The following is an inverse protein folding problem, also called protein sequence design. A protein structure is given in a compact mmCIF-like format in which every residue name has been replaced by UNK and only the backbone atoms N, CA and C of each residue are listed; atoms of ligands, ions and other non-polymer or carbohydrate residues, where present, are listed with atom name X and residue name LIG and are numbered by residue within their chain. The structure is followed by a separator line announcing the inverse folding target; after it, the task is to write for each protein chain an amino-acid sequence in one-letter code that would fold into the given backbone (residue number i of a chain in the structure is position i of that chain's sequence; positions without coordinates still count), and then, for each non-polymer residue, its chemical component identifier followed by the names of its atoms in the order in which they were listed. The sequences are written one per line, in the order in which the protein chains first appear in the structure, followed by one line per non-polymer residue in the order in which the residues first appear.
data_IF_821998190597
#
_entry.id   IF_821998190597
#
_cell.length_a   1.000
_cell.length_b   1.000
_cell.length_c   1.000
_cell.angle_alpha   90.00
_cell.angle_beta   90.00
_cell.angle_gamma   90.00
#
_symmetry.space_group_name_H-M   'P 1'
#
loop_
_entity.id
_entity.type
_entity.pdbx_description
1 polymer ?
#
# COMPACT_ATOMS: atom_id res chain seq x y z
N UNK A 1 -23.75 8.78 -9.14
CA UNK A 1 -22.89 7.75 -10.14
C UNK A 1 -23.33 6.50 -8.74
N UNK A 2 -22.90 5.59 -9.29
CA UNK A 2 -23.33 4.06 -8.10
C UNK A 2 -22.00 3.60 -8.44
N UNK A 3 -20.92 3.39 -7.89
CA UNK A 3 -19.98 2.63 -8.31
C UNK A 3 -19.89 1.01 -7.00
N UNK A 4 -19.67 0.26 -8.10
CA UNK A 4 -19.68 -1.59 -7.33
C UNK A 4 -17.65 -1.64 -7.30
N UNK A 5 -17.28 -1.34 -6.12
CA UNK A 5 -15.97 -1.18 -5.80
C UNK A 5 -15.48 -3.04 -5.66
N UNK A 6 -14.87 -3.34 -6.08
CA UNK A 6 -13.98 -4.80 -6.16
C UNK A 6 -12.76 -4.74 -4.69
N UNK A 7 -12.63 -5.10 -3.80
CA UNK A 7 -11.50 -4.82 -3.28
C UNK A 7 -11.04 -5.78 -1.67
N UNK A 8 -10.30 -5.62 -1.03
CA UNK A 8 -10.16 -6.50 0.42
C UNK A 8 -10.94 -5.42 1.07
N UNK A 9 -11.64 -5.45 1.63
CA UNK A 9 -12.62 -4.73 2.52
C UNK A 9 -11.68 -4.23 4.07
N UNK A 10 -10.76 -5.23 4.59
CA UNK A 10 -10.12 -5.16 5.44
C UNK A 10 -8.72 -3.97 5.23
N UNK A 11 -8.72 -3.76 4.02
CA UNK A 11 -7.08 -3.28 3.26
C UNK A 11 -7.67 -1.44 4.09
N UNK A 12 -6.55 -0.77 4.91
CA UNK A 12 -6.26 0.59 4.95
C UNK A 12 -6.82 1.46 3.54
N UNK A 13 -6.19 0.62 2.42
CA UNK A 13 -5.99 1.93 1.62
C UNK A 13 -7.52 1.72 0.70
N UNK A 14 -8.07 0.45 0.71
CA UNK A 14 -8.98 0.64 0.66
C UNK A 14 -10.13 1.19 1.06
N UNK A 15 -10.44 1.16 2.70
CA UNK A 15 -11.47 2.68 3.02
C UNK A 15 -10.83 4.09 2.43
N UNK A 16 -9.57 4.12 2.94
CA UNK A 16 -9.24 5.67 2.37
C UNK A 16 -10.13 6.01 0.61
N UNK A 17 -9.74 4.90 0.24
CA UNK A 17 -10.35 4.86 -1.12
C UNK A 17 -12.25 5.41 -1.27
N UNK A 18 -12.55 4.63 -0.09
CA UNK A 18 -14.15 4.89 -0.06
C UNK A 18 -14.58 6.14 0.64
N UNK A 19 -13.67 6.45 1.36
CA UNK A 19 -13.72 7.81 2.02
C UNK A 19 -13.88 8.66 0.84
N UNK A 20 -12.81 8.60 0.00
CA UNK A 20 -12.54 9.73 -1.06
C UNK A 20 -13.89 9.67 -1.96
N UNK A 21 -14.50 8.46 -2.59
CA UNK A 21 -15.89 8.35 -3.21
C UNK A 21 -16.67 8.69 -2.32
N UNK A 22 -17.06 8.48 -1.22
CA UNK A 22 -18.15 9.10 -0.55
C UNK A 22 -18.20 10.09 0.10
N UNK A 23 -17.35 11.12 0.06
CA UNK A 23 -17.31 12.80 -0.08
C UNK A 23 -17.00 13.32 -1.61
N UNK A 24 -17.06 12.21 -2.92
CA UNK A 24 -17.57 12.86 -3.51
C UNK A 24 -19.43 12.56 -4.35
N UNK A 25 -19.60 12.12 -2.73
CA UNK A 25 -21.43 11.92 -2.86
C UNK A 25 -21.36 10.42 -3.92
N UNK A 26 -20.85 9.78 -4.15
CA UNK A 26 -20.94 8.68 -5.11
C UNK A 26 -21.80 7.64 -3.89
N UNK A 27 -22.48 7.08 -4.73
CA UNK A 27 -23.10 5.44 -3.57
C UNK A 27 -22.21 4.75 -4.14
N UNK A 28 -21.42 3.35 -3.18
CA UNK A 28 -20.64 2.78 -3.22
C UNK A 28 -21.59 0.82 -2.79
N UNK A 29 -21.35 0.17 -3.89
CA UNK A 29 -21.60 -1.21 -2.61
C UNK A 29 -20.15 -1.81 -3.06
N UNK A 30 -19.58 -2.46 -2.09
CA UNK A 30 -18.64 -3.20 -1.76
C UNK A 30 -18.93 -4.59 -2.07
N UNK A 31 -18.06 -5.21 -2.79
CA UNK A 31 -17.60 -6.50 -3.55
C UNK A 31 -15.90 -6.71 -2.28
N UNK A 32 -16.27 -7.66 -1.48
CA UNK A 32 -15.05 -7.79 -0.93
C UNK A 32 -14.41 -9.18 -1.03
N UNK A 33 -13.01 -9.21 -1.15
CA UNK A 33 -12.52 -10.67 -1.16
C UNK A 33 -12.36 -11.61 -0.20
N UNK A 34 -12.36 -10.56 0.85
CA UNK A 34 -12.10 -11.59 2.05
C UNK A 34 -13.24 -11.12 2.87
N UNK A 35 -13.28 -11.77 3.94
CA UNK A 35 -14.68 -11.36 5.22
C UNK A 35 -14.45 -10.64 5.89
N UNK A 36 -15.35 -9.61 6.15
CA UNK A 36 -15.40 -8.48 6.77
C UNK A 36 -16.61 -7.80 7.50
N UNK A 37 -16.79 -6.79 8.49
CA UNK A 37 -18.08 -6.00 8.44
C UNK A 37 -17.94 -5.15 7.74
N UNK A 38 -19.03 -4.90 6.93
CA UNK A 38 -18.87 -3.92 6.13
C UNK A 38 -18.28 -2.13 6.76
N UNK A 39 -17.84 -1.73 5.80
CA UNK A 39 -17.27 -0.57 6.41
C UNK A 39 -18.55 0.84 5.97
N UNK A 40 -18.25 1.55 6.71
CA UNK A 40 -19.09 2.92 6.89
C UNK A 40 -19.30 3.85 5.84
N UNK A 41 -20.78 3.67 5.65
CA UNK A 41 -21.21 4.38 4.29
C UNK A 41 -21.37 3.51 3.05
N UNK A 42 -21.38 2.49 3.06
CA UNK A 42 -21.47 1.48 1.88
C UNK A 42 -22.93 1.18 1.55
N UNK A 43 -23.62 1.19 0.59
CA UNK A 43 -25.11 0.75 0.24
C UNK A 43 -25.50 -0.69 0.94
N UNK A 44 -24.46 -1.51 0.69
CA UNK A 44 -24.24 -3.13 0.58
C UNK A 44 -22.94 -3.90 0.58
N UNK A 45 -22.85 -4.79 0.93
CA UNK A 45 -21.71 -5.72 0.61
C UNK A 45 -22.13 -7.05 0.31
N UNK A 46 -21.38 -7.44 -0.39
CA UNK A 46 -21.32 -8.77 -0.50
C UNK A 46 -19.26 -9.23 -0.69
N UNK A 47 -19.48 -10.73 0.09
CA UNK A 47 -18.48 -11.21 0.32
C UNK A 47 -18.13 -12.27 -0.68
N UNK A 48 -17.42 -12.28 -1.61
CA UNK A 48 -16.61 -13.44 -2.80
C UNK A 48 -15.45 -13.85 -2.14
N UNK A 49 -15.48 -14.51 -1.65
CA UNK A 49 -13.83 -14.79 -1.06
C UNK A 49 -12.82 -16.13 -2.22
N UNK A 50 -12.14 -15.37 -2.66
CA UNK A 50 -11.23 -15.90 -3.69
C UNK A 50 -9.88 -15.95 -3.70
N UNK A 51 -9.00 -16.42 -3.96
CA UNK A 51 -7.49 -17.05 -3.80
C UNK A 51 -7.17 -18.03 -2.62
N UNK A 52 -7.93 -18.31 -2.46
CA UNK A 52 -8.15 -19.18 -0.71
C UNK A 52 -7.77 -18.27 0.66
N UNK A 53 -8.89 -17.02 0.00
CA UNK A 53 -9.03 -16.29 1.59
C UNK A 53 -9.62 -16.60 2.44
N UNK A 54 -10.74 -17.65 2.66
CA UNK A 54 -11.22 -18.16 3.81
C UNK A 54 -10.17 -19.04 4.94
N UNK A 55 -9.00 -19.38 3.90
CA UNK A 55 -8.12 -20.09 5.17
C UNK A 55 -7.11 -18.90 5.50
N UNK A 56 -6.69 -18.00 5.19
CA UNK A 56 -5.98 -16.64 5.84
C UNK A 56 -6.85 -15.73 6.77
N UNK A 57 -8.14 -15.79 6.80
CA UNK A 57 -9.31 -15.10 7.99
C UNK A 57 -8.99 -14.84 8.84
N UNK A 58 -7.71 -16.46 9.84
CA UNK A 58 -7.16 -16.20 11.07
C UNK A 58 -6.08 -15.27 11.40
N UNK A 59 -5.51 -14.58 10.09
CA UNK A 59 -4.21 -13.92 10.42
C UNK A 59 -3.98 -12.44 10.74
N UNK A 60 -5.07 -11.78 10.27
CA UNK A 60 -5.80 -10.47 9.95
C UNK A 60 -6.68 -9.53 11.39
N UNK A 61 -5.71 -9.68 12.34
CA UNK A 61 -6.28 -9.24 13.65
C UNK A 61 -7.80 -9.04 13.75
N UNK A 62 -8.51 -9.72 14.78
CA UNK A 62 -9.17 -10.23 15.82
C UNK A 62 -8.89 -10.64 16.87
N UNK A 63 -8.78 -9.98 18.44
CA UNK A 63 -8.56 -10.32 19.66
C UNK A 63 -8.97 -11.16 19.72
N UNK A 64 -9.84 -12.07 19.83
CA UNK A 64 -10.68 -12.91 20.28
C UNK A 64 -10.75 -14.53 19.39
N UNK A 65 -9.94 -15.44 19.57
CA UNK A 65 -10.29 -16.68 19.18
C UNK A 65 -9.54 -17.59 19.81
N UNK A 66 -9.37 -17.78 21.02
CA UNK A 66 -8.11 -18.92 22.12
C UNK A 66 -8.56 -20.21 21.32
N UNK A 67 -7.35 -20.98 21.52
CA UNK A 67 -7.52 -22.25 21.57
C UNK A 67 -7.59 -23.59 20.56
N UNK A 68 -7.83 -22.96 19.40
CA UNK A 68 -7.85 -23.73 17.87
C UNK A 68 -7.00 -23.21 16.72
N UNK A 69 -6.26 -22.15 17.16
CA UNK A 69 -5.48 -21.18 16.33
C UNK A 69 -4.18 -21.56 16.25
N UNK A 70 -3.73 -22.27 17.26
CA UNK A 70 -2.09 -22.02 17.24
C UNK A 70 -1.43 -23.15 16.55
N UNK A 71 -2.12 -24.52 16.30
CA UNK A 71 -1.41 -25.52 16.03
C UNK A 71 -1.92 -24.97 13.73
N UNK A 72 -3.03 -24.88 13.48
CA UNK A 72 -3.48 -24.12 12.27
C UNK A 72 -1.90 -22.86 12.06
N UNK A 73 -1.48 -21.73 13.24
CA UNK A 73 -0.50 -21.03 12.47
C UNK A 73 0.76 -21.30 12.56
N UNK A 74 0.89 -22.06 13.17
CA UNK A 74 2.14 -23.17 13.20
C UNK A 74 2.78 -23.53 11.48
N UNK A 75 1.37 -24.19 11.49
CA UNK A 75 1.76 -25.38 9.98
C UNK A 75 1.61 -24.15 8.77
N UNK A 76 0.72 -22.91 9.02
CA UNK A 76 0.97 -22.14 8.17
C UNK A 76 2.10 -21.21 8.48
N UNK A 77 2.98 -21.24 9.18
CA UNK A 77 4.38 -20.68 9.74
C UNK A 77 4.69 -21.28 8.53
N UNK A 78 5.27 -22.44 8.95
CA UNK A 78 5.57 -23.58 8.52
C UNK A 78 6.05 -23.69 6.96
N UNK A 79 4.62 -23.85 6.18
CA UNK A 79 4.91 -23.90 4.97
C UNK A 79 4.46 -22.90 4.11
N UNK A 80 4.46 -21.50 4.58
CA UNK A 80 4.10 -20.57 4.05
C UNK A 80 4.59 -20.49 2.67
N UNK A 81 5.85 -20.60 2.24
CA UNK A 81 6.42 -20.74 0.96
C UNK A 81 5.80 -21.46 -0.16
N UNK A 82 5.64 -22.84 0.22
CA UNK A 82 4.73 -23.58 -0.33
C UNK A 82 2.93 -23.35 -0.67
N UNK A 83 2.79 -22.58 0.74
CA UNK A 83 1.19 -22.03 0.24
C UNK A 83 1.38 -20.67 -0.89
N UNK A 84 1.98 -19.76 -0.22
CA UNK A 84 2.50 -18.64 -1.18
C UNK A 84 2.48 -19.11 -2.78
N UNK A 85 3.19 -20.12 -3.51
CA UNK A 85 3.16 -20.45 -4.53
C UNK A 85 2.22 -21.17 -4.82
N UNK A 86 1.40 -21.85 -4.36
CA UNK A 86 0.19 -22.87 -4.36
C UNK A 86 -0.83 -21.48 -4.83
N UNK A 87 -0.87 -20.63 -4.14
CA UNK A 87 -1.61 -19.47 -4.23
C UNK A 87 -1.16 -18.60 -5.82
N UNK A 88 -0.30 -18.69 -5.91
CA UNK A 88 0.43 -17.72 -7.38
C UNK A 88 -0.40 -18.65 -8.88
N UNK A 89 -0.09 -20.05 -8.26
CA UNK A 89 -0.30 -21.16 -9.49
C UNK A 89 -2.06 -21.44 -9.76
N UNK A 90 -2.63 -21.53 -8.44
CA UNK A 90 -4.03 -21.94 -8.35
C UNK A 90 -5.24 -20.92 -8.38
N UNK A 91 -4.64 -19.62 -7.18
CA UNK A 91 -5.12 -18.42 -7.16
C UNK A 91 -6.14 -17.88 -8.64
N UNK A 92 -5.25 -17.78 -9.53
CA UNK A 92 -6.23 -16.87 -10.39
C UNK A 92 -7.22 -18.10 -10.92
N UNK A 93 -7.48 -19.51 -10.94
CA UNK A 93 -7.90 -20.16 -11.23
C UNK A 93 -9.36 -20.45 -10.54
N UNK A 94 -8.99 -20.24 -9.09
CA UNK A 94 -10.33 -19.91 -8.36
C UNK A 94 -11.00 -18.57 -8.49
N UNK A 95 -10.52 -17.78 -9.63
CA UNK A 95 -11.40 -16.61 -9.62
C UNK A 95 -12.35 -16.72 -10.72
N UNK A 96 -12.04 -17.99 -11.35
CA UNK A 96 -13.28 -18.49 -12.64
C UNK A 96 -14.62 -19.36 -11.95
N UNK A 97 -14.07 -19.79 -10.69
CA UNK A 97 -15.15 -20.35 -10.28
C UNK A 97 -16.38 -19.64 -9.44
N UNK A 98 -15.83 -18.45 -9.60
CA UNK A 98 -16.84 -17.18 -8.65
C UNK A 98 -17.19 -15.89 -10.02
N UNK A 99 -16.71 -16.35 -11.29
CA UNK A 99 -16.91 -15.39 -12.27
C UNK A 99 -18.70 -15.31 -12.34
N UNK A 100 -19.50 -16.08 -12.07
CA UNK A 100 -20.72 -16.26 -12.36
C UNK A 100 -21.49 -15.81 -11.30
N UNK A 101 -21.34 -15.72 -10.16
CA UNK A 101 -21.95 -15.22 -8.91
C UNK A 101 -21.38 -13.61 -9.02
N UNK A 102 -20.15 -13.32 -9.40
CA UNK A 102 -19.82 -12.12 -9.87
C UNK A 102 -21.03 -11.08 -10.48
N UNK A 103 -20.76 -11.80 -11.99
CA UNK A 103 -22.03 -11.33 -13.03
C UNK A 103 -23.46 -11.51 -12.50
N UNK A 104 -23.59 -12.21 -11.93
CA UNK A 104 -25.11 -11.83 -11.38
C UNK A 104 -25.04 -10.85 -10.05
N UNK A 105 -23.88 -10.48 -9.20
CA UNK A 105 -23.69 -9.33 -8.34
C UNK A 105 -23.73 -8.10 -9.36
N UNK A 106 -23.01 -7.90 -10.10
CA UNK A 106 -23.23 -6.91 -11.09
C UNK A 106 -24.68 -6.77 -11.96
N UNK A 107 -25.48 -7.83 -12.35
CA UNK A 107 -26.62 -7.69 -12.54
C UNK A 107 -27.71 -7.08 -11.81
N UNK A 108 -27.95 -7.82 -10.21
CA UNK A 108 -28.26 -6.86 -9.29
C UNK A 108 -28.44 -5.62 -8.87
N UNK A 109 -26.73 -5.29 -9.07
CA UNK A 109 -26.25 -4.07 -8.52
C UNK A 109 -26.69 -2.82 -9.62
N UNK A 110 -26.26 -3.58 -10.73
CA UNK A 110 -26.42 -2.22 -12.03
C UNK A 110 -25.92 -1.25 -11.67
N UNK A 111 -24.36 -1.15 -11.83
CA UNK A 111 -23.61 -0.02 -11.13
C UNK A 111 -23.63 0.74 -12.34
N UNK A 112 -23.02 1.87 -12.22
CA UNK A 112 -23.10 2.59 -13.34
C UNK A 112 -21.24 2.43 -13.62
N UNK A 113 -20.49 2.05 -13.21
CA UNK A 113 -19.08 1.93 -13.25
C UNK A 113 -19.11 0.68 -12.28
N UNK A 114 -17.70 -0.29 -12.49
CA UNK A 114 -17.13 -1.45 -11.86
C UNK A 114 -15.66 -0.75 -11.69
N UNK A 115 -15.33 -1.21 -10.34
CA UNK A 115 -13.89 -0.37 -10.07
C UNK A 115 -12.70 -1.39 -8.92
N UNK A 116 -12.00 -1.97 -9.63
CA UNK A 116 -11.40 -2.99 -8.80
C UNK A 116 -10.01 -2.32 -8.12
N UNK A 117 -9.73 -2.70 -6.80
CA UNK A 117 -8.64 -2.09 -6.19
C UNK A 117 -7.28 -2.68 -6.19
N UNK A 118 -7.19 -3.40 -7.19
CA UNK A 118 -6.05 -4.44 -7.20
C UNK A 118 -6.08 -5.24 -8.47
N UNK A 119 -4.91 -5.48 -9.01
CA UNK A 119 -5.00 -6.83 -10.16
C UNK A 119 -5.12 -7.95 -9.74
N UNK A 120 -4.07 -8.46 -8.47
CA UNK A 120 -4.51 -9.72 -8.28
C UNK A 120 -5.24 -9.79 -6.88
N UNK A 121 -6.35 -9.97 -6.65
CA UNK A 121 -6.98 -11.45 -7.63
C UNK A 121 -8.35 -10.30 -7.63
N UNK A 122 -8.79 -9.47 -7.22
CA UNK A 122 -9.75 -8.68 -7.51
C UNK A 122 -10.22 -7.86 -8.54
N UNK A 123 -9.03 -7.34 -9.45
CA UNK A 123 -9.15 -7.15 -10.76
C UNK A 123 -9.33 -7.87 -11.95
N UNK A 124 -8.81 -9.46 -11.24
CA UNK A 124 -9.07 -10.65 -12.24
C UNK A 124 -10.21 -11.05 -12.19
N UNK A 125 -11.06 -10.82 -10.96
CA UNK A 125 -12.38 -11.26 -10.68
C UNK A 125 -13.83 -10.28 -11.56
N UNK A 126 -13.25 -8.82 -11.17
CA UNK A 126 -13.78 -7.97 -12.09
C UNK A 126 -13.57 -7.96 -13.33
N UNK A 127 -12.26 -8.41 -14.17
CA UNK A 127 -12.65 -8.72 -15.32
C UNK A 127 -13.77 -9.52 -16.28
N UNK A 128 -14.32 -9.81 -15.53
CA UNK A 128 -15.43 -10.85 -15.72
C UNK A 128 -16.69 -9.88 -15.86
N UNK A 129 -16.73 -8.76 -15.58
CA UNK A 129 -17.92 -7.59 -15.34
C UNK A 129 -17.99 -7.77 -17.40
N UNK A 130 -19.50 -7.66 -17.81
CA UNK A 130 -20.18 -7.62 -18.71
C UNK A 130 -19.72 -6.34 -19.31
N UNK A 131 -19.24 -6.57 -20.81
CA UNK A 131 -18.30 -5.46 -21.80
C UNK A 131 -19.59 -4.11 -21.69
N UNK A 132 -20.63 -4.40 -21.74
CA UNK A 132 -21.76 -3.10 -21.66
C UNK A 132 -21.35 -2.45 -19.94
N UNK A 133 -20.76 -3.14 -19.34
CA UNK A 133 -20.56 -1.77 -17.67
C UNK A 133 -18.72 -1.37 -18.00
N UNK A 134 -18.88 0.00 -17.66
CA UNK A 134 -17.15 0.75 -17.52
C UNK A 134 -16.51 -0.54 -16.52
N UNK A 135 -15.25 -0.29 -16.84
CA UNK A 135 -14.43 -1.41 -15.71
C UNK A 135 -12.81 -0.82 -15.54
N UNK A 136 -12.65 0.30 -14.42
CA UNK A 136 -11.87 0.86 -13.63
C UNK A 136 -11.22 -0.54 -13.11
N UNK A 137 -9.75 -0.60 -13.30
CA UNK A 137 -8.79 -1.17 -12.46
C UNK A 137 -7.50 -0.48 -11.68
N UNK A 138 -7.43 -0.43 -10.79
CA UNK A 138 -6.22 -0.04 -10.87
C UNK A 138 -5.31 -1.06 -9.65
N UNK A 139 -3.90 -0.70 -10.07
CA UNK A 139 -2.61 -0.84 -10.07
C UNK A 139 -1.75 -0.68 -8.83
N UNK A 140 -1.19 -1.51 -7.92
CA UNK A 140 -0.89 -1.47 -6.75
C UNK A 140 0.95 -1.50 -7.05
N UNK A 141 1.96 -0.69 -6.79
CA UNK A 141 3.18 -0.71 -7.45
C UNK A 141 4.05 -2.02 -7.70
N UNK A 142 3.79 -2.97 -6.46
CA UNK A 142 4.01 -4.68 -6.75
C UNK A 142 3.44 -5.49 -7.38
N UNK A 143 2.21 -4.88 -8.53
CA UNK A 143 1.76 -6.20 -8.88
C UNK A 143 1.81 -6.63 -10.61
N UNK A 144 2.50 -4.95 -10.51
CA UNK A 144 3.20 -6.02 -12.39
C UNK A 144 4.59 -6.12 -12.08
N UNK A 145 5.45 -5.84 -11.22
CA UNK A 145 6.76 -5.79 -11.29
C UNK A 145 6.77 -7.53 -10.07
N UNK A 146 6.49 -7.39 -9.21
CA UNK A 146 6.13 -8.83 -8.09
C UNK A 146 5.20 -10.34 -8.67
N UNK A 147 3.97 -9.44 -8.42
CA UNK A 147 2.91 -10.37 -8.69
C UNK A 147 2.71 -11.07 -10.20
N UNK A 148 2.57 -10.23 -11.34
CA UNK A 148 2.24 -10.74 -12.81
C UNK A 148 3.56 -11.71 -12.79
N UNK A 149 4.80 -11.62 -12.82
CA UNK A 149 6.02 -12.60 -13.10
C UNK A 149 5.82 -13.88 -12.33
N UNK A 150 4.89 -13.62 -11.00
CA UNK A 150 5.45 -14.72 -9.97
C UNK A 150 4.81 -16.58 -10.59
N UNK A 151 3.98 -16.59 -11.85
CA UNK A 151 4.01 -17.86 -12.74
C UNK A 151 3.24 -17.14 -13.96
N UNK A 152 3.42 -18.49 -14.66
CA UNK A 152 2.40 -18.29 -16.31
C UNK A 152 0.95 -17.98 -15.60
N UNK A 153 0.17 -18.51 -15.07
CA UNK A 153 -0.85 -18.29 -14.67
C UNK A 153 -1.47 -16.68 -14.27
N UNK A 154 -0.43 -16.18 -13.34
CA UNK A 154 -0.53 -14.55 -12.69
C UNK A 154 -0.54 -13.82 -13.96
N UNK A 155 0.92 -14.29 -15.08
CA UNK A 155 0.86 -13.02 -15.79
C UNK A 155 0.08 -12.97 -16.91
N UNK A 156 -0.86 -14.28 -17.46
CA UNK A 156 -1.87 -14.49 -18.28
C UNK A 156 -3.22 -13.97 -17.52
N UNK A 157 -3.42 -14.27 -16.56
CA UNK A 157 -4.42 -13.27 -16.08
C UNK A 157 -3.98 -12.14 -15.88
N UNK A 158 -3.46 -11.18 -15.46
CA UNK A 158 -2.52 -10.10 -15.47
C UNK A 158 -3.24 -9.21 -16.78
N UNK A 159 -2.73 -10.04 -17.93
CA UNK A 159 -2.81 -9.46 -19.28
C UNK A 159 -4.59 -9.24 -19.59
N UNK A 160 -4.96 -10.57 -19.57
CA UNK A 160 -6.56 -10.67 -19.31
C UNK A 160 -7.21 -9.41 -18.98
N UNK A 161 -6.85 -8.85 -17.42
CA UNK A 161 -7.83 -7.69 -16.78
C UNK A 161 -7.15 -7.19 -17.42
N UNK A 162 -6.11 -6.35 -17.60
CA UNK A 162 -5.44 -4.95 -18.09
C UNK A 162 -6.32 -4.73 -19.95
N UNK A 163 -5.95 -5.94 -20.45
CA UNK A 163 -6.99 -5.88 -21.82
C UNK A 163 -8.37 -5.55 -21.93
N UNK A 164 -9.37 -6.25 -20.37
CA UNK A 164 -10.65 -5.59 -20.22
C UNK A 164 -10.39 -4.20 -19.84
N UNK A 165 -9.79 -3.43 -19.28
CA UNK A 165 -10.08 -2.48 -18.74
C UNK A 165 -10.19 -1.03 -19.56
N UNK A 166 -11.53 -0.68 -19.05
CA UNK A 166 -12.07 0.30 -19.45
C UNK A 166 -10.90 1.99 -19.26
N UNK A 167 -10.66 1.91 -17.87
CA UNK A 167 -9.70 2.90 -17.47
C UNK A 167 -8.36 2.09 -16.54
N UNK A 168 -7.62 2.69 -16.56
CA UNK A 168 -6.00 1.91 -15.24
C UNK A 168 -6.20 3.31 -14.29
N UNK A 169 -6.04 3.15 -13.15
CA UNK A 169 -5.40 3.64 -11.59
C UNK A 169 -4.50 3.37 -11.25
N UNK A 170 -3.25 3.99 -11.34
CA UNK A 170 -1.69 3.66 -10.93
C UNK A 170 -1.26 4.63 -9.21
N UNK A 171 -0.67 4.41 -8.45
CA UNK A 171 0.23 5.39 -7.67
C UNK A 171 1.44 5.53 -8.31
N UNK A 172 2.39 5.13 -9.31
CA UNK A 172 3.52 5.93 -9.94
C UNK A 172 3.06 5.75 -11.20
N UNK A 173 3.72 6.93 -11.97
CA UNK A 173 3.81 6.90 -13.45
C UNK A 173 4.06 5.80 -14.49
N UNK A 174 5.75 5.26 -13.77
CA UNK A 174 6.02 3.92 -14.15
C UNK A 174 5.19 3.00 -14.06
N UNK A 175 4.22 2.68 -13.09
CA UNK A 175 3.10 1.03 -12.83
C UNK A 175 2.36 1.70 -14.43
N UNK A 176 1.83 2.90 -14.85
CA UNK A 176 1.60 3.15 -15.99
C UNK A 176 1.65 2.88 -17.00
N UNK A 177 3.91 3.33 -17.23
CA UNK A 177 4.20 2.51 -18.78
C UNK A 177 3.97 1.05 -17.98
N UNK A 178 4.59 0.51 -17.78
CA UNK A 178 4.25 -0.81 -17.35
C UNK A 178 3.20 -1.58 -17.72
N UNK A 179 2.18 -0.82 -17.49
CA UNK A 179 0.72 -1.39 -17.93
C UNK A 179 0.60 -2.08 -19.24
N UNK A 180 1.29 -1.00 -20.52
CA UNK A 180 1.35 -1.00 -21.30
C UNK A 180 2.24 -2.41 -21.88
N UNK A 181 3.05 -2.73 -21.94
CA UNK A 181 4.17 -3.92 -21.96
C UNK A 181 2.97 -4.78 -21.17
N UNK A 182 2.48 -4.70 -20.37
CA UNK A 182 1.01 -6.07 -20.19
C UNK A 182 -0.38 -5.58 -20.54
N UNK A 183 -0.69 -5.07 -21.47
CA UNK A 183 -1.51 -5.17 -22.74
C UNK A 183 -2.52 -4.38 -22.50
N UNK A 184 -2.17 -3.33 -21.19
CA UNK A 184 -3.50 -1.92 -21.25
C UNK A 184 -2.96 -1.00 -22.81
N UNK A 185 -4.10 -0.32 -23.12
CA UNK A 185 -3.74 0.33 -24.27
C UNK A 185 -3.77 2.26 -23.82
N UNK A 186 -2.78 2.93 -24.60
CA UNK A 186 -2.49 4.50 -24.40
C UNK A 186 -3.68 4.88 -24.76
N UNK A 187 -4.72 4.75 -25.22
CA UNK A 187 -6.02 5.75 -25.66
C UNK A 187 -7.25 5.40 -24.84
N UNK A 188 -6.55 4.63 -23.81
CA UNK A 188 -7.90 4.84 -22.98
C UNK A 188 -7.26 5.49 -21.45
N UNK A 189 -8.07 6.16 -20.65
CA UNK A 189 -8.36 7.06 -19.73
C UNK A 189 -6.95 5.97 -18.08
N UNK A 190 -6.11 7.10 -18.29
CA UNK A 190 -5.42 6.91 -16.94
C UNK A 190 -4.70 7.71 -15.79
N UNK A 191 -5.09 7.40 -14.72
CA UNK A 191 -5.04 8.24 -13.84
C UNK A 191 -3.62 7.88 -12.70
N UNK A 192 -2.70 8.55 -12.46
CA UNK A 192 -2.04 8.47 -11.40
C UNK A 192 -1.86 9.45 -10.69
N UNK A 193 -2.48 8.82 -9.11
CA UNK A 193 -2.79 9.20 -8.00
C UNK A 193 -2.10 8.21 -6.74
N UNK A 194 -1.67 8.86 -5.52
CA UNK A 194 -1.97 7.91 -4.72
C UNK A 194 -3.03 7.07 -4.31
N UNK A 195 -2.16 5.55 -4.02
CA UNK A 195 -3.48 4.65 -4.34
C UNK A 195 -4.33 4.16 -2.88
N UNK A 196 -4.19 5.32 -2.01
CA UNK A 196 -5.12 5.47 -0.86
C UNK A 196 -6.46 7.02 -1.36
N UNK A 197 -6.13 7.31 -2.07
CA UNK A 197 -6.97 8.84 -2.57
C UNK A 197 -6.76 9.98 -1.81
N UNK A 198 -4.94 9.56 -1.40
CA UNK A 198 -4.15 11.23 -1.00
C UNK A 198 -4.31 11.16 0.56
N UNK A 199 -3.85 12.30 1.18
CA UNK A 199 -3.12 13.02 2.02
C UNK A 199 -4.29 14.09 2.01
N UNK A 200 -5.06 13.68 3.82
CA UNK A 200 -5.89 14.49 4.09
C UNK A 200 -4.86 15.53 5.29
N UNK A 201 -4.33 16.57 4.92
CA UNK A 201 -3.29 17.16 5.57
C UNK A 201 -3.83 17.89 6.88
N UNK A 202 -5.08 18.12 7.15
CA UNK A 202 -5.93 19.03 7.91
C UNK A 202 -6.32 17.18 8.88
N UNK A 203 -6.35 16.56 8.81
CA UNK A 203 -6.49 14.99 9.24
C UNK A 203 -5.75 14.62 10.40
N UNK A 204 -4.23 14.60 9.68
CA UNK A 204 -2.82 13.87 9.61
C UNK A 204 -2.47 15.03 10.91
N UNK A 205 -3.01 16.26 11.12
CA UNK A 205 -2.73 17.71 12.41
C UNK A 205 -4.01 16.98 13.20
N UNK A 206 -4.96 17.03 13.31
CA UNK A 206 -5.98 17.03 13.93
C UNK A 206 -6.09 15.26 15.01
N UNK A 207 -6.02 14.37 14.41
CA UNK A 207 -5.90 13.70 14.68
C UNK A 207 -4.87 12.89 15.25
N UNK A 208 -3.67 13.37 15.84
CA UNK A 208 -2.07 12.35 15.89
C UNK A 208 -2.64 12.19 17.49
N UNK A 209 -2.17 10.88 17.76
CA UNK A 209 -2.38 10.21 19.01
C UNK A 209 -1.27 9.78 19.58
N UNK A 210 -1.03 10.25 20.38
CA UNK A 210 0.09 9.90 21.67
C UNK A 210 -0.10 8.35 21.29
N UNK A 211 1.31 7.29 21.66
CA UNK A 211 1.40 6.19 22.03
C UNK A 211 0.83 5.85 23.83
N UNK A 212 0.74 4.67 23.74
CA UNK A 212 0.37 3.89 25.27
C UNK A 212 1.40 4.48 25.83
N UNK A 213 1.13 4.74 27.39
CA UNK A 213 2.37 5.20 28.05
C UNK A 213 3.59 4.09 28.14
N UNK A 214 2.86 2.38 27.96
CA UNK A 214 3.85 1.33 28.17
C UNK A 214 4.76 1.32 26.98
N UNK A 215 4.38 2.15 25.57
CA UNK A 215 5.10 1.99 24.84
C UNK A 215 6.26 3.18 24.46
N UNK A 216 5.02 4.30 25.06
CA UNK A 216 5.91 5.49 25.20
C UNK A 216 7.62 5.50 26.04
N UNK A 217 7.24 4.61 27.46
CA UNK A 217 8.39 3.97 28.55
C UNK A 217 9.59 3.47 27.87
N UNK A 218 9.28 3.07 26.52
CA UNK A 218 10.63 2.42 25.65
C UNK A 218 11.51 3.40 24.70
N UNK A 219 10.76 4.64 24.43
CA UNK A 219 11.68 5.51 24.15
C UNK A 219 12.00 6.54 24.32
N UNK A 220 13.48 6.40 24.31
CA UNK A 220 14.27 7.53 24.96
C UNK A 220 14.43 8.97 24.47
N UNK A 221 13.89 9.68 25.73
CA UNK A 221 13.77 11.00 25.15
C UNK A 221 15.17 12.13 24.70
N UNK A 222 16.21 11.36 24.98
CA UNK A 222 17.57 12.19 24.65
C UNK A 222 18.05 11.50 23.55
N UNK A 223 17.36 10.73 22.45
CA UNK A 223 17.88 10.27 21.55
C UNK A 223 17.48 10.90 20.27
N UNK A 224 17.76 10.72 19.34
CA UNK A 224 17.49 11.28 17.88
C UNK A 224 16.58 10.12 17.25
N UNK A 225 15.87 10.11 16.71
CA UNK A 225 14.45 9.07 16.56
C UNK A 225 14.69 8.65 14.96
N UNK A 226 15.19 7.37 14.85
CA UNK A 226 14.98 7.12 12.99
C UNK A 226 13.16 6.49 13.05
N UNK A 227 12.70 6.41 12.00
CA UNK A 227 11.74 4.98 12.09
C UNK A 227 11.91 4.57 10.65
N UNK A 228 11.57 3.18 11.30
CA UNK A 228 11.18 2.53 9.56
C UNK A 228 9.62 2.05 9.88
N UNK A 229 8.95 2.56 9.09
CA UNK A 229 7.61 2.16 9.05
C UNK A 229 6.31 0.68 8.70
N UNK A 230 7.76 0.22 7.77
CA UNK A 230 7.41 -0.98 6.56
C UNK A 230 6.69 -2.09 7.05
N UNK A 231 7.30 -2.02 8.61
CA UNK A 231 7.15 -3.87 8.59
C UNK A 231 7.62 -4.93 7.95
N UNK A 232 7.77 -6.20 8.02
CA UNK A 232 8.28 -7.41 7.39
C UNK A 232 7.72 -7.78 6.45
N UNK A 233 7.63 -7.24 5.06
CA UNK A 233 6.95 -7.79 4.13
C UNK A 233 8.07 -8.60 3.28
N UNK A 234 7.70 -8.94 2.30
CA UNK A 234 8.39 -10.07 0.90
C UNK A 234 9.33 -8.92 0.00
N UNK A 235 8.95 -7.64 0.03
CA UNK A 235 9.99 -6.79 -0.81
C UNK A 235 10.17 -5.51 -0.19
N UNK A 236 10.23 -5.69 1.56
CA UNK A 236 11.47 -4.84 2.37
C UNK A 236 12.48 -5.37 2.82
N UNK A 237 13.73 -4.85 2.42
CA UNK A 237 14.76 -4.93 2.61
C UNK A 237 14.90 -4.81 4.50
N UNK A 238 14.16 -5.52 4.72
CA UNK A 238 14.39 -5.43 6.30
C UNK A 238 15.89 -6.39 6.96
N UNK A 239 16.50 -6.92 5.87
CA UNK A 239 17.94 -7.21 5.79
C UNK A 239 19.06 -6.12 5.72
N UNK A 240 19.04 -5.37 4.99
CA UNK A 240 19.39 -4.07 4.86
C UNK A 240 19.31 -3.30 5.68
N UNK A 241 18.10 -2.75 6.42
CA UNK A 241 17.51 -2.10 7.17
C UNK A 241 18.57 -2.12 8.51
N UNK A 242 18.24 -3.42 9.10
CA UNK A 242 18.69 -3.88 10.36
C UNK A 242 20.47 -4.07 10.27
N UNK A 243 21.10 -4.33 9.44
CA UNK A 243 22.64 -4.37 9.00
C UNK A 243 23.20 -2.68 8.77
N UNK A 244 22.10 -1.49 8.58
CA UNK A 244 23.06 -0.75 8.13
C UNK A 244 22.82 -0.04 10.22
N UNK A 245 21.94 -0.98 10.83
CA UNK A 245 22.01 -0.18 12.83
C UNK A 245 23.18 0.23 13.07
N UNK A 246 23.98 -1.02 13.54
CA UNK A 246 25.53 -1.18 14.08
C UNK A 246 26.41 -0.20 13.56
N UNK A 247 26.23 0.34 12.19
CA UNK A 247 27.36 1.25 11.30
C UNK A 247 26.67 2.61 11.66
N UNK A 248 25.43 3.21 11.94
CA UNK A 248 24.89 4.54 12.42
C UNK A 248 25.63 4.16 13.82
N UNK A 249 25.15 3.51 14.66
CA UNK A 249 25.48 3.29 16.07
C UNK A 249 27.18 3.77 16.31
N UNK A 250 27.78 3.13 15.71
CA UNK A 250 28.96 3.24 15.50
C UNK A 250 29.82 5.19 15.66
N UNK A 251 29.12 5.61 15.06
CA UNK A 251 29.31 7.18 14.28
C UNK A 251 28.21 8.58 15.64
N UNK A 252 26.90 7.46 15.97
CA UNK A 252 25.89 8.32 16.63
C UNK A 252 24.86 7.55 17.60
N UNK A 253 26.05 7.03 18.79
CA UNK A 253 25.34 5.99 19.43
C UNK A 253 24.11 6.88 20.15
N UNK A 254 23.42 7.99 19.99
CA UNK A 254 22.63 8.51 20.78
C UNK A 254 21.49 8.36 19.82
N UNK A 255 21.57 7.56 18.76
CA UNK A 255 20.28 6.85 17.88
C UNK A 255 19.53 5.77 17.86
N UNK A 256 18.00 6.07 18.36
CA UNK A 256 17.11 4.87 18.49
C UNK A 256 15.96 4.64 17.31
N UNK A 257 16.42 3.28 16.89
CA UNK A 257 15.63 3.05 15.41
C UNK A 257 14.02 2.35 15.80
N UNK A 258 12.87 2.95 15.65
CA UNK A 258 11.64 2.69 15.86
C UNK A 258 10.83 1.76 14.90
N UNK A 259 10.22 0.79 14.96
CA UNK A 259 10.18 -0.25 14.45
C UNK A 259 8.53 -0.53 14.12
N UNK A 260 7.28 0.12 13.95
CA UNK A 260 6.20 -0.28 13.83
C UNK A 260 6.02 -1.23 12.94
N UNK A 261 4.74 -2.27 13.70
CA UNK A 261 4.19 -3.45 12.69
C UNK A 261 5.51 -4.86 12.93
N UNK A 262 6.28 -4.74 13.52
CA UNK A 262 7.60 -5.93 13.77
C UNK A 262 7.48 -5.99 15.47
N UNK A 263 6.79 -5.74 16.79
CA UNK A 263 7.05 -6.40 17.58
C UNK A 263 5.82 -8.30 17.12
N UNK A 264 6.50 -9.22 17.24
CA UNK A 264 6.00 -10.61 17.05
C UNK A 264 6.49 -11.22 16.14
N UNK A 265 7.30 -10.47 15.41
CA UNK A 265 7.69 -10.78 13.90
C UNK A 265 9.27 -11.35 13.89
N UNK A 266 9.09 -12.70 13.74
CA UNK A 266 10.16 -13.83 14.06
C UNK A 266 11.50 -13.41 13.40
N UNK A 267 11.00 -12.66 12.13
CA UNK A 267 12.41 -12.10 11.49
C UNK A 267 12.69 -10.87 11.88
N UNK A 268 11.95 -9.85 12.06
CA UNK A 268 12.47 -8.72 13.08
C UNK A 268 13.05 -9.16 14.47
N UNK A 269 12.43 -9.86 15.36
CA UNK A 269 12.93 -10.26 16.65
C UNK A 269 14.79 -10.98 16.17
N UNK A 270 14.76 -11.93 15.07
CA UNK A 270 15.92 -12.49 14.96
C UNK A 270 16.97 -11.21 14.49
N UNK A 271 16.62 -10.36 13.85
CA UNK A 271 17.62 -9.28 13.33
C UNK A 271 17.66 -8.77 14.42
N UNK A 272 16.90 -8.20 15.18
CA UNK A 272 17.49 -7.32 16.39
C UNK A 272 18.67 -7.98 17.51
N UNK A 273 17.83 -9.33 17.87
CA UNK A 273 19.00 -9.86 18.35
C UNK A 273 20.44 -10.07 17.78
N UNK A 274 20.40 -10.50 16.91
CA UNK A 274 21.59 -10.74 15.86
C UNK A 274 22.34 -9.30 15.47
N UNK A 275 22.21 -8.19 15.83
CA UNK A 275 22.70 -6.78 15.78
C UNK A 275 23.20 -6.63 17.86
N UNK A 276 23.08 -7.09 18.25
CA UNK A 276 23.08 -6.71 19.89
C UNK A 276 23.24 -5.52 20.17
N UNK A 277 21.96 -4.62 19.64
CA UNK A 277 21.22 -3.02 19.80
C UNK A 277 20.07 -2.97 20.51
N UNK A 278 19.61 -4.19 21.50
CA UNK A 278 18.50 -4.35 21.93
C UNK A 278 17.42 -2.87 22.78
N UNK A 279 18.25 -2.19 23.17
CA UNK A 279 18.39 -0.75 24.03
C UNK A 279 17.89 0.41 22.90
N UNK A 280 18.29 -0.13 21.43
CA UNK A 280 18.42 1.18 20.37
C UNK A 280 17.35 0.80 19.14
N UNK A 281 16.63 -0.33 19.53
CA UNK A 281 15.65 -0.59 18.70
C UNK A 281 14.67 -1.38 19.61
N UNK A 282 13.74 -0.24 18.59
CA UNK A 282 11.57 -0.61 19.65
C UNK A 282 11.32 -1.34 18.78
N UNK A 283 11.38 -2.82 18.57
CA UNK A 283 10.25 -3.29 17.91
C UNK A 283 9.03 -2.78 18.61
N UNK A 284 7.88 -2.09 17.50
CA UNK A 284 6.29 -1.84 18.09
C UNK A 284 5.41 -2.53 17.52
N UNK A 285 4.32 -2.91 18.34
CA UNK A 285 3.01 -3.63 17.63
C UNK A 285 2.39 -2.51 16.39
N UNK A 286 1.17 -3.29 16.02
CA UNK A 286 0.45 -2.37 14.65
C UNK A 286 0.17 -0.83 15.40
N UNK A 287 0.37 -0.03 14.84
CA UNK A 287 0.01 1.21 15.53
C UNK A 287 -1.09 1.85 14.99
N UNK A 288 -1.98 2.19 15.82
CA UNK A 288 -3.09 3.43 14.44
C UNK A 288 -2.65 4.31 14.45
N UNK A 289 -3.03 4.66 12.72
CA UNK A 289 -2.62 5.69 11.71
C UNK A 289 -1.85 7.30 12.13
N UNK A 290 -3.05 7.68 13.99
CA UNK A 290 -2.85 8.68 14.57
C UNK A 290 -1.58 8.63 14.85
N UNK A 291 -1.31 7.58 15.72
CA UNK A 291 0.15 7.22 16.95
C UNK A 291 1.23 7.02 15.51
N UNK A 292 0.77 6.84 14.40
CA UNK A 292 2.17 6.82 13.34
C UNK A 292 2.44 8.05 12.87
N UNK A 293 1.42 8.86 12.92
CA UNK A 293 1.43 10.35 12.33
C UNK A 293 2.32 10.89 13.59
N UNK A 294 2.05 10.88 14.97
CA UNK A 294 3.01 11.61 15.84
C UNK A 294 4.34 11.09 16.09
N UNK A 295 4.86 9.79 15.66
CA UNK A 295 5.69 9.34 15.55
C UNK A 295 6.76 9.90 14.57
N UNK A 296 5.81 9.95 13.15
CA UNK A 296 6.84 10.86 12.06
C UNK A 296 7.19 12.28 12.19
N UNK A 297 6.12 12.55 13.10
CA UNK A 297 6.60 14.29 13.55
C UNK A 297 7.48 14.19 14.70
N UNK A 298 8.02 13.07 15.24
CA UNK A 298 8.83 13.29 16.52
C UNK A 298 10.09 12.45 15.85
N UNK A 299 10.33 12.10 14.78
CA UNK A 299 11.29 11.32 13.66
C UNK A 299 11.59 12.24 13.34
N UNK A 300 12.93 12.49 13.07
CA UNK A 300 13.67 13.36 12.28
C UNK A 300 13.97 12.67 10.52
N UNK A 301 14.17 11.29 10.95
CA UNK A 301 14.53 10.58 9.39
C UNK A 301 13.26 9.33 9.53
N UNK A 302 13.13 9.14 8.73
CA UNK A 302 11.93 8.41 8.10
C UNK A 302 12.85 7.36 7.03
N UNK A 303 12.68 5.82 7.03
CA UNK A 303 13.30 5.06 6.29
C UNK A 303 12.67 4.47 4.93
N UNK A 304 12.62 3.65 4.13
CA UNK A 304 11.62 3.04 3.48
C UNK A 304 12.52 2.52 1.95
N UNK A 305 13.02 1.35 3.01
CA UNK A 305 14.02 -0.04 1.75
C UNK A 305 13.18 -1.25 1.14
N UNK A 306 12.89 -0.99 0.12
CA UNK A 306 12.59 -1.80 -0.81
C UNK A 306 12.92 -2.24 -2.16
N UNK A 307 12.72 -3.09 -2.61
CA UNK A 307 12.74 -3.94 -3.87
C UNK A 307 11.63 -3.35 -5.08
N UNK A 308 10.79 -3.20 -4.69
CA UNK A 308 9.19 -3.44 -5.58
C UNK A 308 8.19 -2.63 -4.87
N UNK A 309 8.07 -1.33 -4.76
CA UNK A 309 6.75 -0.95 -4.37
C UNK A 309 6.43 0.30 -5.60
N UNK A 310 5.53 0.87 -5.64
CA UNK A 310 4.78 2.15 -6.22
C UNK A 310 5.13 3.39 -5.37
N UNK A 311 4.06 4.03 -5.18
CA UNK A 311 4.19 5.41 -4.19
C UNK A 311 3.69 4.84 -2.55
N UNK A 312 4.58 4.31 -1.69
CA UNK A 312 4.33 3.92 0.17
C UNK A 312 3.59 4.72 0.33
N UNK A 313 2.21 5.05 0.85
CA UNK A 313 1.49 5.43 1.63
C UNK A 313 2.20 6.15 2.64
N UNK A 314 2.97 5.11 3.40
CA UNK A 314 4.01 5.76 4.86
C UNK A 314 4.98 6.77 4.23
N UNK A 315 5.38 6.64 2.83
CA UNK A 315 6.56 7.79 2.78
C UNK A 315 5.35 9.05 2.42
N UNK A 316 4.48 9.20 1.65
CA UNK A 316 3.61 10.27 1.64
C UNK A 316 3.52 11.02 2.97
N UNK A 317 3.13 10.00 4.13
CA UNK A 317 2.66 9.79 5.40
C UNK A 317 3.83 10.96 6.22
N UNK A 318 4.51 10.04 6.31
CA UNK A 318 6.17 10.65 6.87
C UNK A 318 6.71 12.32 6.09
N UNK A 319 6.60 12.55 5.15
CA UNK A 319 6.83 13.61 4.50
C UNK A 319 5.78 14.74 4.86
N UNK A 320 4.68 14.68 5.11
CA UNK A 320 3.52 15.36 5.54
C UNK A 320 4.07 15.91 7.11
N UNK A 321 4.46 14.85 7.78
CA UNK A 321 4.48 15.18 9.11
C UNK A 321 6.05 15.77 9.32
N UNK A 322 6.84 16.04 8.12
CA UNK A 322 8.13 16.61 8.71
C UNK A 322 9.28 15.62 8.57
N UNK A 323 8.96 14.39 8.27
CA UNK A 323 10.12 13.24 9.21
C UNK A 323 10.84 13.08 7.10
N UNK A 324 11.91 12.98 7.47
CA UNK A 324 12.80 13.06 6.41
C UNK A 324 13.30 12.21 5.86
N UNK A 325 12.93 11.67 4.34
CA UNK A 325 13.12 10.56 3.75
C UNK A 325 14.05 9.90 3.23
N UNK A 326 13.99 8.40 3.79
CA UNK A 326 15.29 7.96 3.07
C UNK A 326 15.32 6.62 2.73
N UNK A 327 15.29 6.46 1.06
CA UNK A 327 14.49 5.28 0.59
C UNK A 327 15.56 4.66 -0.42
N UNK A 328 14.67 3.45 -0.75
CA UNK A 328 15.68 2.83 -1.85
C UNK A 328 15.42 3.60 -3.22
N UNK A 329 16.66 2.89 -4.05
CA UNK A 329 16.86 4.16 -5.06
C UNK A 329 15.86 2.96 -6.21
N UNK A 330 14.68 3.14 -6.18
CA UNK A 330 13.91 2.48 -6.86
C UNK A 330 12.75 3.47 -7.99
N UNK A 331 12.49 2.81 -9.35
CA UNK A 331 12.13 3.92 -10.24
C UNK A 331 10.80 5.15 -9.77
N UNK A 332 9.79 4.40 -9.28
CA UNK A 332 8.67 4.85 -8.40
C UNK A 332 8.81 5.81 -7.64
N UNK A 333 9.75 5.43 -6.54
CA UNK A 333 10.46 6.42 -5.56
C UNK A 333 11.76 7.82 -6.15
N UNK A 334 11.70 7.77 -7.00
CA UNK A 334 11.98 8.71 -7.90
C UNK A 334 11.59 9.95 -8.45
N UNK A 335 9.81 9.77 -8.44
CA UNK A 335 9.09 10.12 -8.65
C UNK A 335 8.46 11.47 -7.64
N UNK A 336 9.46 10.90 -6.60
CA UNK A 336 8.90 11.50 -4.96
C UNK A 336 9.97 12.34 -4.49
N UNK A 337 11.27 12.02 -4.99
CA UNK A 337 12.33 12.19 -4.37
C UNK A 337 13.54 12.32 -5.12
N UNK A 338 13.99 13.38 -4.98
CA UNK A 338 15.46 13.66 -5.38
C UNK A 338 16.24 14.20 -4.75
N UNK A 339 17.07 13.56 -4.97
CA UNK A 339 18.25 13.13 -4.13
C UNK A 339 19.14 13.96 -3.59
N UNK A 340 19.16 14.69 -2.40
CA UNK A 340 20.24 15.63 -1.58
C UNK A 340 18.87 16.93 -1.68
N UNK A 341 17.89 16.98 -2.10
CA UNK A 341 17.12 18.01 -2.22
C UNK A 341 15.62 17.96 -1.25
N UNK A 342 15.37 16.65 -1.17
CA UNK A 342 13.82 16.60 -0.51
C UNK A 342 14.08 15.48 0.02
N UNK A 343 15.22 14.38 -0.05
CA UNK A 343 15.47 13.25 0.42
C UNK A 343 16.67 12.37 0.15
N UNK A 344 16.67 11.42 0.51
CA UNK A 344 18.20 10.49 0.05
C UNK A 344 17.31 9.32 -0.44
N UNK A 345 18.37 8.72 -1.65
CA UNK A 345 18.02 7.75 -1.98
C UNK A 345 19.58 6.75 -1.97
N UNK A 346 18.85 5.22 -2.16
CA UNK A 346 20.17 4.50 -1.62
C UNK A 346 20.01 3.09 -2.44
N UNK A 347 21.07 2.31 -2.57
CA UNK A 347 20.94 1.24 -3.55
C UNK A 347 20.42 0.25 -2.01
N UNK A 348 19.42 -0.38 -2.67
CA UNK A 348 18.70 -1.06 -1.61
C UNK A 348 19.16 -2.34 -0.80
N UNK A 349 20.06 -2.69 -1.41
CA UNK A 349 21.22 -4.07 -0.76
C UNK A 349 22.42 -3.71 -0.29
N UNK A 350 22.73 -2.02 0.01
CA UNK A 350 23.54 -1.59 0.53
C UNK A 350 23.37 -1.01 2.40
N UNK A 351 24.01 -1.84 3.11
CA UNK A 351 23.60 -1.40 4.54
C UNK A 351 24.46 -0.06 5.16
N UNK A 352 25.63 -0.33 3.93
CA UNK A 352 26.80 1.17 3.90
C UNK A 352 26.10 2.03 3.35
N UNK A 353 25.20 2.20 2.28
CA UNK A 353 24.90 3.75 1.79
C UNK A 353 23.56 3.70 2.91
N UNK A 354 22.94 3.34 2.88
CA UNK A 354 21.57 3.19 4.16
C UNK A 354 22.26 3.99 5.25
N UNK A 355 23.10 3.27 5.75
CA UNK A 355 24.05 3.54 7.18
C UNK A 355 24.35 5.12 6.90
N UNK A 356 25.57 5.89 6.34
CA UNK A 356 25.65 6.89 5.77
C UNK A 356 24.49 8.12 5.22
N UNK A 357 23.42 7.91 4.81
CA UNK A 357 22.51 8.37 4.43
C UNK A 357 22.01 8.87 5.47
N UNK A 358 21.33 7.81 7.04
CA UNK A 358 20.86 7.94 8.09
C UNK A 358 21.64 9.17 8.42
N UNK A 359 23.07 8.67 8.69
CA UNK A 359 24.14 9.83 9.27
C UNK A 359 23.91 10.91 8.78
N UNK A 360 23.64 11.22 7.36
CA UNK A 360 24.09 12.53 6.80
C UNK A 360 22.30 13.49 7.04
N UNK A 361 21.39 12.61 7.01
CA UNK A 361 19.70 13.27 7.44
C UNK A 361 19.94 13.40 9.16
N UNK A 362 20.78 12.93 9.95
CA UNK A 362 21.02 13.63 11.15
C UNK A 362 21.59 14.20 11.41
N UNK A 363 22.32 14.52 10.87
CA UNK A 363 24.13 15.94 11.21
C UNK A 363 22.95 17.01 10.28
N UNK A 364 22.88 16.66 9.19
CA UNK A 364 22.18 17.97 8.78
C UNK A 364 20.81 18.65 8.59
N UNK A 365 20.42 18.97 9.54
CA UNK A 365 19.08 19.98 9.96
C UNK A 365 18.73 20.74 9.15
N UNK A 366 20.05 21.58 8.68
CA UNK A 366 19.46 22.92 7.52
C UNK A 366 18.98 22.12 6.20
N UNK A 367 19.58 20.57 5.86
CA UNK A 367 18.86 20.18 4.73
C UNK A 367 17.23 19.60 4.82
N UNK A 368 16.96 19.25 6.26
CA UNK A 368 16.09 18.71 6.78
C UNK A 368 15.13 19.41 6.62
N UNK A 369 15.40 20.65 7.14
CA UNK A 369 14.16 22.02 7.20
C UNK A 369 13.90 22.10 5.58
N UNK A 370 15.14 22.28 4.57
CA UNK A 370 14.52 22.94 3.63
C UNK A 370 13.49 22.10 2.96
N UNK A 371 14.22 20.88 3.20
CA UNK A 371 13.40 19.41 2.48
C UNK A 371 12.12 19.17 2.71
N UNK A 372 11.57 19.76 3.97
CA UNK A 372 10.57 19.66 5.05
C UNK A 372 9.30 20.64 3.68
N UNK A 373 9.63 21.46 3.63
CA UNK A 373 8.99 22.82 2.60
C UNK A 373 8.56 22.34 1.61
N UNK A 374 9.39 21.63 0.91
CA UNK A 374 9.82 21.33 -0.29
C UNK A 374 8.47 20.02 -0.56
N UNK A 375 8.67 19.05 0.67
CA UNK A 375 7.96 18.28 0.59
C UNK A 375 6.40 18.47 1.16
N UNK A 376 6.73 19.41 1.65
CA UNK A 376 4.90 19.93 1.98
C UNK A 376 3.48 20.36 0.99
N UNK A 377 4.92 21.37 0.01
CA UNK A 377 4.30 21.65 -1.43
C UNK A 377 4.14 20.50 -2.42
N UNK A 378 5.21 19.69 -2.40
CA UNK A 378 5.32 18.22 -3.13
C UNK A 378 3.87 17.55 -2.95
N UNK A 379 3.27 17.08 -1.58
CA UNK A 379 1.96 16.84 -1.03
C UNK A 379 0.86 17.66 -1.05
N UNK A 380 0.91 18.86 -1.12
CA UNK A 380 -0.10 19.76 -1.20
C UNK A 380 -0.84 19.72 -2.94
N UNK A 381 0.71 19.55 -3.80
CA UNK A 381 -0.03 19.67 -4.87
C UNK A 381 0.04 18.76 -5.58
N UNK A 382 0.22 17.22 -5.35
CA UNK A 382 0.06 15.47 -6.06
C UNK A 382 -0.69 15.20 -4.97
N UNK A 383 -0.36 14.90 -3.85
CA UNK A 383 -1.28 14.19 -3.04
C UNK A 383 -2.44 14.35 -1.96
N UNK A 384 -2.54 15.72 -1.84
CA UNK A 384 -3.48 16.32 -1.19
C UNK A 384 -4.92 16.11 -1.55
N UNK A 385 -5.88 15.85 -0.55
CA UNK A 385 -7.02 14.88 -1.13
C UNK A 385 -8.27 16.29 -2.04
N UNK A 386 -8.12 17.30 -1.78
CA UNK A 386 -8.53 18.13 -2.06
C UNK A 386 -8.18 18.60 -3.75
N UNK A 387 -6.63 18.02 -4.01
CA UNK A 387 -6.50 17.64 -5.07
C UNK A 387 -6.51 16.58 -6.06
N UNK A 388 -6.63 15.67 -5.17
CA UNK A 388 -6.82 13.90 -5.83
C UNK A 388 -8.37 13.75 -6.35
N UNK A 389 -8.98 14.26 -5.14
CA UNK A 389 -10.88 13.89 -5.32
C UNK A 389 -11.51 13.94 -6.71
N UNK A 390 -11.20 15.36 -7.11
CA UNK A 390 -11.47 16.51 -8.46
C UNK A 390 -10.78 14.98 -9.71
N UNK A 391 -9.41 15.11 -9.45
CA UNK A 391 -9.27 13.92 -10.78
C UNK A 391 -9.79 12.37 -10.83
N UNK A 392 -9.90 11.91 -9.57
CA UNK A 392 -10.73 10.78 -9.57
C UNK A 392 -11.76 10.85 -10.23
N UNK A 393 -13.02 11.96 -9.78
CA UNK A 393 -14.14 12.16 -10.25
C UNK A 393 -13.93 12.74 -12.06
N UNK A 394 -12.86 13.24 -12.50
CA UNK A 394 -12.55 13.29 -13.88
C UNK A 394 -12.60 12.11 -14.51
N UNK A 395 -11.87 10.94 -14.20
CA UNK A 395 -11.40 9.86 -14.90
C UNK A 395 -12.38 8.85 -14.77
N UNK A 396 -13.19 9.13 -13.60
CA UNK A 396 -14.48 8.07 -13.73
C UNK A 396 -15.05 8.53 -14.59
N UNK A 397 -15.46 9.87 -15.23
CA UNK A 397 -16.29 10.69 -16.49
C UNK A 397 -15.62 10.41 -17.38
N UNK A 398 -14.15 10.15 -17.79
CA UNK A 398 -13.67 9.99 -19.02
C UNK A 398 -13.83 8.29 -19.03
N UNK A 399 -13.98 7.23 -17.69
CA UNK A 399 -14.25 6.08 -18.49
C UNK A 399 -15.18 5.75 -18.63
N UNK A 400 -16.57 6.13 -18.03
CA UNK A 400 -17.82 6.31 -18.79
C UNK A 400 -18.22 6.93 -20.08
N UNK A 401 -17.40 7.79 -20.37
CA UNK A 401 -17.59 8.40 -21.74
C UNK A 401 -16.76 7.66 -22.86
N UNK A 402 -15.99 6.89 -22.52
CA UNK A 402 -15.02 5.91 -23.35
C UNK A 402 -16.53 4.72 -23.54
N UNK A 403 -16.47 4.55 -22.84
CA UNK A 403 -17.78 2.88 -23.04
C UNK A 403 -18.87 3.66 -23.80
N UNK A 404 -19.29 4.55 -23.47
CA UNK A 404 -20.60 5.02 -24.25
C UNK A 404 -20.16 5.05 -25.86
N UNK A 405 -18.82 6.06 -26.01
CA UNK A 405 -18.60 6.21 -27.44
C UNK A 405 -18.45 4.93 -28.15
N UNK A 406 -17.52 3.95 -27.48
CA UNK A 406 -17.46 2.23 -28.11
C UNK A 406 -19.10 1.99 -28.53
N UNK A 407 -20.27 2.15 -27.63
CA UNK A 407 -21.40 1.49 -27.56
C UNK A 407 -22.10 2.34 -29.13
N UNK A 408 -22.24 3.34 -29.29
CA UNK A 408 -22.48 4.45 -30.35
C UNK A 408 -21.51 4.09 -31.65
N UNK A 409 -20.87 3.67 -31.45
CA UNK A 409 -19.78 3.74 -32.82
C UNK A 409 -20.16 1.95 -33.58
N UNK A 410 -20.97 1.14 -32.56
CA UNK A 410 -21.56 -0.11 -32.92
C UNK A 410 -22.75 -0.44 -33.05
N UNK A 411 -23.48 0.50 -33.39
CA UNK A 411 -24.86 0.77 -33.82
C UNK A 411 -24.84 1.44 -34.84
#
# INVERSE_FOLDING_TARGET
MHILLVADGRSPITRHWLDSLLALNYQVTLVSSHPCDAPPGVQAMHVVPIAFSRLTAGSGGSHNAAAAGDFRRTLVKTFRPAFLSARYALGPLSVRSHANQFREIVAQVKPDLVHAMRIPFEGMLASHTPSAVPLAISIWGNDLTLHAPRSRTMGQFTRQTLQRADGLHTDAQRDLRLAYDWGFTADRPGLVVPSNGGIDLERVQRMRAALPPELEARIPKDHDLVINPRGVRAYTRTDTFFQAIPLVLEQHPKTTFLCPAMAGEAEAERWSSAIQADERVVLLPNLSQGQLWDLFTRCPVSTSITNHDGTPNTLLEAMSCGSFPVAGDIESLREWIDPGVNGLLVEPGSPSQLAGAILQALQDTAMREKANQINLDMIRERAEVSHVRPKIAAFYQQVLAEVAQKRDGMR
#
